data_IF_122215058348
#
_entry.id   IF_122215058348
#
_cell.length_a   1.000
_cell.length_b   1.000
_cell.length_c   1.000
_cell.angle_alpha   90.00
_cell.angle_beta   90.00
_cell.angle_gamma   90.00
#
_symmetry.space_group_name_H-M   'P 1'
#
loop_
_entity.id
_entity.type
_entity.pdbx_description
1 polymer ?
#
# COMPACT_ATOMS: atom_id res chain seq x y z
N UNK A 1 25.55 -30.88 14.22
CA UNK A 1 24.80 -30.68 13.92
C UNK A 1 23.37 -30.12 14.07
N UNK A 2 22.74 -31.08 15.02
CA UNK A 2 21.59 -30.85 15.77
C UNK A 2 21.64 -29.71 16.18
N UNK A 3 22.45 -28.88 16.79
CA UNK A 3 22.37 -27.71 18.10
C UNK A 3 21.98 -26.79 16.37
N UNK A 4 22.58 -26.58 15.60
CA UNK A 4 22.64 -25.73 14.66
C UNK A 4 21.00 -26.01 13.78
N UNK A 5 20.70 -27.53 13.62
CA UNK A 5 19.52 -27.55 13.15
C UNK A 5 18.65 -27.02 13.88
N UNK A 6 18.04 -26.96 15.32
CA UNK A 6 17.66 -26.54 16.63
C UNK A 6 17.51 -24.82 16.69
N UNK A 7 18.77 -24.72 16.18
CA UNK A 7 19.15 -23.03 16.60
C UNK A 7 17.99 -22.47 15.72
N UNK A 8 18.69 -23.08 14.16
CA UNK A 8 17.64 -22.25 12.69
C UNK A 8 16.65 -22.85 12.92
N UNK A 9 15.71 -23.83 13.20
CA UNK A 9 14.37 -23.95 13.82
C UNK A 9 13.67 -22.93 14.72
N UNK A 10 14.45 -22.71 15.76
CA UNK A 10 14.03 -21.89 16.68
C UNK A 10 13.72 -20.36 16.34
N UNK A 11 15.17 -19.94 14.98
CA UNK A 11 15.39 -18.94 14.70
C UNK A 11 13.63 -18.83 13.91
N UNK A 12 13.08 -19.80 12.95
CA UNK A 12 12.04 -19.47 12.36
C UNK A 12 10.96 -19.40 12.73
N UNK A 13 10.60 -20.27 13.95
CA UNK A 13 9.94 -20.00 14.43
C UNK A 13 9.53 -18.59 15.51
N UNK A 14 10.84 -18.06 15.26
CA UNK A 14 10.42 -16.65 16.10
C UNK A 14 10.37 -15.67 14.89
N UNK A 15 10.13 -16.02 13.79
CA UNK A 15 9.60 -14.97 12.79
C UNK A 15 11.11 -14.19 12.01
N UNK A 16 12.38 -15.21 12.33
CA UNK A 16 13.59 -14.66 11.94
C UNK A 16 13.66 -14.04 10.29
N UNK A 17 13.58 -14.98 9.50
CA UNK A 17 13.44 -14.22 7.94
C UNK A 17 12.23 -13.37 7.57
N UNK A 18 10.86 -12.93 8.51
CA UNK A 18 10.08 -12.24 8.21
C UNK A 18 10.49 -11.20 8.64
N UNK A 19 11.42 -11.03 9.85
CA UNK A 19 11.72 -9.50 10.49
C UNK A 19 12.94 -9.42 9.68
N UNK A 20 13.67 -9.96 8.70
CA UNK A 20 14.88 -9.83 8.20
C UNK A 20 14.41 -9.43 6.74
N UNK A 21 13.18 -9.87 6.31
CA UNK A 21 12.58 -9.37 4.69
C UNK A 21 12.38 -8.15 4.98
N UNK A 22 11.49 -7.66 6.11
CA UNK A 22 10.98 -6.79 6.39
C UNK A 22 11.88 -5.47 6.89
N UNK A 23 12.95 -5.84 8.00
CA UNK A 23 14.01 -4.99 7.66
C UNK A 23 15.01 -4.30 6.75
N UNK A 24 15.02 -5.18 6.06
CA UNK A 24 16.20 -5.04 4.23
C UNK A 24 15.48 -4.39 3.69
N UNK A 25 13.53 -4.86 3.38
CA UNK A 25 12.89 -4.05 2.55
C UNK A 25 13.12 -2.25 2.97
N UNK A 26 12.85 -1.75 4.35
CA UNK A 26 12.98 -0.92 5.08
C UNK A 26 14.36 0.43 4.73
N UNK A 27 15.58 -1.01 4.70
CA UNK A 27 16.91 -0.56 4.47
C UNK A 27 17.20 0.27 2.90
N UNK A 28 16.43 -0.96 2.15
CA UNK A 28 16.63 -0.92 0.95
C UNK A 28 15.81 0.72 0.39
N UNK A 29 14.63 0.75 0.33
CA UNK A 29 14.28 1.57 0.38
C UNK A 29 14.51 3.01 0.70
N UNK A 30 14.98 3.35 1.52
CA UNK A 30 15.62 4.50 2.42
C UNK A 30 16.97 5.11 1.86
N UNK A 31 17.70 3.82 1.92
CA UNK A 31 18.97 3.84 0.83
C UNK A 31 19.11 4.22 -0.58
N UNK A 32 18.31 3.60 -1.22
CA UNK A 32 17.44 3.74 -2.73
C UNK A 32 17.09 5.30 -2.65
N UNK A 33 16.60 5.91 -1.71
CA UNK A 33 15.52 7.08 -1.68
C UNK A 33 16.67 8.33 -1.97
N UNK A 34 17.84 8.00 -0.71
CA UNK A 34 19.34 8.68 -0.90
C UNK A 34 20.31 8.87 -1.96
N UNK A 35 20.35 7.53 -2.27
CA UNK A 35 21.04 7.55 -3.75
C UNK A 35 20.07 8.82 -4.71
N UNK A 36 18.67 8.48 -5.23
CA UNK A 36 18.07 9.04 -6.26
C UNK A 36 17.98 10.53 -5.81
N UNK A 37 17.28 10.78 -4.44
CA UNK A 37 17.03 12.44 -4.34
C UNK A 37 18.14 13.07 -3.44
N UNK A 38 18.99 12.57 -2.87
CA UNK A 38 19.87 13.06 -1.51
C UNK A 38 18.96 13.36 -0.16
N UNK A 39 19.30 14.03 0.86
CA UNK A 39 18.50 14.31 1.87
C UNK A 39 18.43 13.21 2.71
N UNK A 40 19.36 13.09 3.61
CA UNK A 40 18.98 11.87 4.48
C UNK A 40 18.23 12.19 5.70
N UNK A 41 17.44 12.07 5.70
CA UNK A 41 16.47 12.48 7.08
C UNK A 41 16.20 11.64 7.95
N UNK A 42 16.46 12.02 9.49
CA UNK A 42 16.78 11.41 10.47
C UNK A 42 15.24 11.24 10.81
N UNK A 43 14.76 10.02 11.24
CA UNK A 43 13.73 9.74 11.73
C UNK A 43 13.74 9.04 12.96
N UNK A 44 13.74 9.77 14.15
CA UNK A 44 13.82 9.24 15.91
C UNK A 44 13.70 8.09 15.96
N UNK A 45 14.18 7.08 15.83
CA UNK A 45 13.81 5.95 16.62
C UNK A 45 13.52 5.92 18.26
N UNK A 46 12.41 6.17 19.10
CA UNK A 46 12.07 6.14 20.41
C UNK A 46 13.04 4.94 21.02
N UNK A 47 13.94 5.59 21.90
CA UNK A 47 14.63 4.78 22.67
C UNK A 47 13.68 3.77 23.48
N UNK A 48 12.65 3.79 23.23
CA UNK A 48 11.77 3.48 24.40
C UNK A 48 11.68 1.53 23.80
N UNK A 49 11.78 0.81 24.55
CA UNK A 49 11.77 -1.16 24.52
C UNK A 49 10.53 -1.18 23.84
N UNK A 50 10.61 -2.08 22.63
CA UNK A 50 9.26 -1.88 21.67
C UNK A 50 8.19 -2.56 22.43
N UNK A 51 7.30 -1.84 23.15
CA UNK A 51 6.53 -2.67 24.19
C UNK A 51 5.12 -1.59 23.83
N UNK A 52 5.05 -0.50 23.14
CA UNK A 52 4.25 0.09 22.40
C UNK A 52 3.58 0.21 21.52
N UNK A 53 2.30 -0.58 21.43
CA UNK A 53 1.41 -0.37 20.29
C UNK A 53 1.47 0.80 19.26
N UNK A 54 1.98 0.27 18.06
CA UNK A 54 1.59 1.91 17.37
C UNK A 54 0.40 2.00 16.19
N UNK A 55 -0.36 2.55 15.98
CA UNK A 55 -1.95 2.50 15.89
C UNK A 55 -1.85 2.15 14.09
N UNK A 56 -2.88 2.13 13.30
CA UNK A 56 -2.71 1.86 11.97
C UNK A 56 -2.67 3.10 11.26
N UNK A 57 -3.04 4.09 11.40
CA UNK A 57 -2.45 5.58 11.65
C UNK A 57 -0.89 5.86 11.38
N UNK A 58 0.05 5.57 12.41
CA UNK A 58 1.16 5.77 12.86
C UNK A 58 1.81 4.42 11.77
N UNK A 59 1.61 2.93 11.29
CA UNK A 59 2.17 1.96 10.46
C UNK A 59 1.94 2.66 9.05
N UNK A 60 0.83 2.79 8.53
CA UNK A 60 0.52 3.25 7.32
C UNK A 60 1.50 4.56 7.12
N UNK A 61 1.60 5.05 7.67
CA UNK A 61 2.33 6.54 7.91
C UNK A 61 3.96 6.34 7.67
N UNK A 62 4.65 4.79 8.33
CA UNK A 62 5.98 4.78 8.07
C UNK A 62 5.91 3.70 6.53
N UNK A 63 5.25 2.79 7.00
CA UNK A 63 5.76 1.58 5.69
C UNK A 63 4.70 1.63 4.21
N UNK A 64 3.56 2.57 4.16
CA UNK A 64 2.94 2.96 2.83
C UNK A 64 3.87 2.80 1.84
N UNK A 65 4.48 3.43 1.24
CA UNK A 65 5.74 3.88 0.37
C UNK A 65 7.06 2.88 0.53
N UNK A 66 7.24 2.57 2.00
CA UNK A 66 8.66 1.81 1.92
C UNK A 66 8.37 0.03 1.61
N UNK A 67 6.73 -0.43 2.00
CA UNK A 67 6.80 -1.99 1.81
C UNK A 67 4.65 -1.99 1.16
N UNK A 68 4.37 -1.40 2.02
CA UNK A 68 2.74 -1.61 1.34
C UNK A 68 2.54 -1.58 -0.09
N UNK A 69 2.95 -0.21 -0.57
CA UNK A 69 2.43 -0.13 -2.38
C UNK A 69 3.38 -0.86 -3.24
N UNK A 70 4.42 -1.50 -2.22
CA UNK A 70 5.13 -2.13 -3.56
C UNK A 70 4.77 -3.66 -3.40
N UNK A 71 4.60 -4.06 -2.41
CA UNK A 71 3.64 -5.47 -1.24
C UNK A 71 2.60 -5.48 -2.71
N UNK A 72 1.59 -4.35 -2.58
CA UNK A 72 0.51 -4.62 -3.79
C UNK A 72 0.81 -4.76 -4.86
N UNK A 73 1.77 -4.06 -5.90
CA UNK A 73 2.55 -3.91 -6.70
C UNK A 73 2.99 -5.32 -7.09
N UNK A 74 3.66 -5.93 -5.99
CA UNK A 74 4.08 -7.25 -6.09
C UNK A 74 2.97 -8.85 -6.41
N UNK A 75 2.07 -8.55 -5.65
CA UNK A 75 0.87 -9.33 -5.44
C UNK A 75 -0.32 -8.95 -6.78
N UNK A 76 -0.26 -7.83 -6.94
CA UNK A 76 -0.61 -7.83 -8.65
C UNK A 76 0.02 -8.60 -9.52
N UNK A 77 1.44 -8.59 -9.87
CA UNK A 77 2.21 -8.55 -10.98
C UNK A 77 1.98 -10.37 -10.37
N UNK A 78 2.00 -10.83 -9.43
CA UNK A 78 1.79 -12.64 -9.24
C UNK A 78 0.74 -12.89 -9.72
N UNK A 79 -0.30 -12.31 -9.30
CA UNK A 79 -1.74 -12.67 -9.67
C UNK A 79 -1.78 -12.71 -11.21
N UNK A 80 -1.32 -11.78 -11.94
CA UNK A 80 -0.74 -11.38 -13.63
C UNK A 80 -0.09 -12.66 -13.69
N UNK A 81 0.76 -12.81 -13.43
CA UNK A 81 1.55 -13.86 -13.70
C UNK A 81 0.90 -15.50 -13.23
N UNK A 82 0.03 -15.95 -12.43
CA UNK A 82 -0.61 -16.93 -12.89
C UNK A 82 -1.52 -17.05 -13.29
N UNK A 83 -2.15 -15.71 -14.09
CA UNK A 83 -3.61 -16.01 -14.89
C UNK A 83 -2.76 -15.98 -16.26
N UNK A 84 -1.47 -15.81 -16.76
CA UNK A 84 -1.12 -15.91 -18.10
C UNK A 84 -0.24 -16.73 -18.10
N UNK A 85 0.35 -17.53 -16.87
CA UNK A 85 1.24 -18.28 -17.21
C UNK A 85 0.94 -19.82 -18.18
N UNK A 86 1.71 -20.47 -19.19
CA UNK A 86 1.31 -21.06 -20.21
C UNK A 86 1.13 -22.50 -19.97
N UNK A 87 0.18 -23.25 -20.24
CA UNK A 87 -0.50 -24.74 -19.75
C UNK A 87 0.51 -25.28 -19.66
N UNK A 88 1.35 -25.36 -19.77
CA UNK A 88 2.74 -26.49 -19.82
C UNK A 88 3.77 -26.51 -19.00
N UNK A 89 3.45 -25.06 -18.29
CA UNK A 89 4.33 -24.84 -16.44
C UNK A 89 3.68 -25.32 -15.76
N UNK A 90 4.17 -26.15 -14.98
CA UNK A 90 3.34 -27.36 -14.30
C UNK A 90 3.28 -26.30 -12.82
N UNK A 91 1.85 -26.40 -12.17
CA UNK A 91 1.34 -25.74 -10.70
C UNK A 91 2.60 -25.87 -9.93
N UNK A 92 3.26 -26.99 -9.93
CA UNK A 92 4.88 -27.30 -8.69
C UNK A 92 6.10 -25.90 -9.15
N UNK A 93 6.40 -25.57 -10.81
CA UNK A 93 7.21 -25.17 -11.22
C UNK A 93 6.65 -23.41 -10.70
N UNK A 94 5.54 -23.31 -10.99
CA UNK A 94 5.17 -21.92 -10.29
C UNK A 94 5.13 -21.66 -9.34
N UNK A 95 4.81 -22.28 -8.22
CA UNK A 95 5.29 -22.41 -6.95
C UNK A 95 6.43 -22.07 -6.38
N UNK A 96 7.39 -22.88 -6.93
CA UNK A 96 8.65 -22.95 -6.74
C UNK A 96 9.59 -22.17 -7.27
N UNK A 97 9.27 -21.31 -8.54
CA UNK A 97 9.43 -20.18 -8.81
C UNK A 97 9.33 -18.47 -7.97
N UNK A 98 7.87 -18.91 -7.55
CA UNK A 98 7.61 -17.52 -7.06
C UNK A 98 7.19 -17.36 -5.35
N UNK A 99 7.65 -18.74 -4.99
CA UNK A 99 6.84 -18.42 -3.54
C UNK A 99 7.79 -17.50 -3.11
N UNK A 100 9.60 -17.66 -3.17
CA UNK A 100 10.15 -15.93 -2.46
C UNK A 100 9.20 -14.68 -2.60
N UNK A 101 8.69 -14.26 -3.83
CA UNK A 101 8.20 -13.14 -4.13
C UNK A 101 6.16 -12.88 -3.47
N UNK A 102 6.06 -14.37 -3.23
CA UNK A 102 4.93 -14.37 -2.47
C UNK A 102 5.38 -14.06 -0.71
N UNK A 103 6.40 -14.85 -0.25
CA UNK A 103 6.75 -14.67 0.91
C UNK A 103 7.02 -13.19 1.15
N UNK A 104 7.98 -12.90 0.32
CA UNK A 104 8.49 -10.96 0.34
C UNK A 104 6.95 -10.04 0.04
N UNK A 105 6.32 -10.44 -0.40
CA UNK A 105 4.86 -9.45 -0.30
C UNK A 105 4.44 -9.60 1.09
N UNK A 106 3.60 -10.92 1.32
CA UNK A 106 2.92 -10.56 2.85
C UNK A 106 3.68 -10.59 3.35
N UNK A 107 5.01 -10.69 3.69
CA UNK A 107 6.08 -9.99 4.69
C UNK A 107 5.75 -8.49 4.74
N UNK A 108 6.13 -7.75 3.39
CA UNK A 108 6.07 -6.34 3.35
C UNK A 108 5.08 -5.84 4.06
N UNK A 109 3.69 -6.59 3.59
CA UNK A 109 1.98 -6.52 3.89
C UNK A 109 2.17 -6.31 5.44
N UNK A 110 2.25 -7.57 6.26
CA UNK A 110 1.54 -8.02 7.40
C UNK A 110 2.61 -7.61 8.48
N UNK A 111 4.10 -8.02 7.93
CA UNK A 111 5.13 -7.91 9.55
C UNK A 111 4.40 -6.56 10.38
N UNK A 112 4.19 -5.52 9.68
CA UNK A 112 3.83 -4.54 11.07
C UNK A 112 3.44 -4.31 11.60
N UNK A 113 2.19 -5.41 11.21
CA UNK A 113 1.13 -5.87 12.26
C UNK A 113 1.67 -6.98 12.98
N UNK A 114 2.22 -7.88 12.62
CA UNK A 114 3.07 -9.21 13.29
C UNK A 114 3.65 -8.68 14.61
N UNK A 115 4.86 -8.03 13.97
CA UNK A 115 5.65 -6.97 15.51
C UNK A 115 5.35 -6.12 15.89
N UNK A 116 4.33 -5.38 15.75
CA UNK A 116 3.18 -4.05 16.26
C UNK A 116 2.44 -5.59 18.33
N UNK A 117 2.72 -4.87 19.30
CA UNK A 117 2.35 -5.53 20.32
C UNK A 117 0.74 -4.50 20.41
N UNK A 118 -0.13 -6.13 20.81
CA UNK A 118 -1.06 -5.77 21.22
C UNK A 118 -1.79 -5.49 18.83
N UNK A 119 -0.90 -5.97 18.36
CA UNK A 119 -1.57 -5.39 17.27
C UNK A 119 -2.62 -6.34 15.99
N UNK A 120 -3.04 -7.70 17.18
CA UNK A 120 -4.43 -8.14 17.10
C UNK A 120 -5.19 -7.97 18.37
N UNK A 121 -5.47 -7.30 18.67
CA UNK A 121 -6.65 -7.18 19.82
C UNK A 121 -7.71 -6.53 18.83
N UNK A 122 -8.36 -6.75 19.29
CA UNK A 122 -10.06 -6.29 18.59
C UNK A 122 -10.55 -4.63 19.33
N UNK A 123 -10.80 -4.70 20.58
CA UNK A 123 -10.65 -3.35 21.44
C UNK A 123 -9.69 -2.23 20.72
N UNK A 124 -8.48 -2.78 20.60
CA UNK A 124 -7.81 -1.72 20.00
C UNK A 124 -7.26 -1.39 18.37
N UNK A 125 -7.96 -2.74 17.87
CA UNK A 125 -8.45 -2.68 16.41
C UNK A 125 -9.42 -1.40 15.95
N UNK A 126 -10.18 -1.37 16.97
CA UNK A 126 -11.75 -1.00 16.53
C UNK A 126 -11.84 0.68 16.62
N UNK A 127 -10.65 0.91 17.73
CA UNK A 127 -10.12 2.54 17.74
C UNK A 127 -8.86 3.15 16.88
N UNK A 128 -8.01 2.10 16.62
CA UNK A 128 -7.40 2.30 15.21
C UNK A 128 -8.00 2.25 14.06
N UNK A 129 -9.24 1.94 13.89
CA UNK A 129 -10.11 1.91 12.33
C UNK A 129 -10.48 3.63 12.24
N UNK A 130 -11.20 3.82 13.92
CA UNK A 130 -11.91 5.08 13.96
C UNK A 130 -10.47 6.24 13.69
N UNK A 131 -9.45 5.82 14.17
CA UNK A 131 -8.28 7.40 14.04
C UNK A 131 -8.09 7.05 12.90
N UNK A 132 -7.68 6.19 12.19
CA UNK A 132 -7.29 6.19 10.69
C UNK A 132 -8.29 6.17 10.22
N UNK A 133 -9.66 6.31 10.39
CA UNK A 133 -11.06 7.02 9.08
C UNK A 133 -10.84 8.66 9.00
N UNK A 134 -10.43 9.19 10.73
CA UNK A 134 -11.01 10.61 10.72
C UNK A 134 -9.54 10.86 9.98
N UNK A 135 -8.38 10.66 10.30
CA UNK A 135 -6.93 10.70 9.52
C UNK A 135 -7.03 11.10 7.97
N UNK A 136 -7.38 10.19 7.62
CA UNK A 136 -7.57 9.94 6.01
C UNK A 136 -8.28 11.00 5.31
N UNK A 137 -9.60 11.67 5.95
CA UNK A 137 -10.44 12.25 5.60
C UNK A 137 -9.72 14.25 6.08
N UNK A 138 -9.16 14.24 6.46
CA UNK A 138 -8.65 15.33 7.78
C UNK A 138 -7.92 16.04 6.37
N UNK A 139 -8.84 17.34 6.23
CA UNK A 139 -8.01 18.67 5.26
C UNK A 139 -6.71 18.43 5.49
N UNK A 140 -5.73 19.08 5.02
CA UNK A 140 -4.28 19.26 5.71
C UNK A 140 -4.21 21.58 5.44
N UNK A 141 -3.15 21.62 6.13
CA UNK A 141 -3.34 23.11 5.98
C UNK A 141 -1.89 23.33 6.16
N UNK A 142 -1.78 24.73 6.33
CA UNK A 142 -0.27 25.33 7.14
C UNK A 142 -0.04 25.12 8.66
N UNK A 143 0.87 24.04 8.93
CA UNK A 143 1.52 24.05 10.43
C UNK A 143 0.67 22.49 11.01
N UNK A 144 -0.62 22.50 10.04
CA UNK A 144 -0.93 20.89 10.18
C UNK A 144 -0.22 19.66 10.50
N UNK A 145 0.32 18.72 11.57
CA UNK A 145 1.14 17.55 11.28
C UNK A 145 0.59 16.79 10.94
N UNK A 146 1.62 15.90 9.72
CA UNK A 146 1.84 14.93 9.32
C UNK A 146 0.79 13.77 10.27
N UNK A 147 0.62 13.56 11.66
CA UNK A 147 0.05 12.61 11.99
C UNK A 147 -1.20 13.09 12.48
N UNK A 148 -1.82 14.05 11.96
CA UNK A 148 -3.18 14.68 11.71
C UNK A 148 -3.93 14.85 10.60
N UNK A 149 -3.23 14.53 10.23
CA UNK A 149 -4.14 14.54 7.99
C UNK A 149 -3.38 14.22 7.05
N UNK A 150 -3.86 13.14 6.50
CA UNK A 150 -3.39 12.22 5.52
C UNK A 150 -2.54 13.35 4.34
N UNK A 151 -3.30 14.27 4.03
CA UNK A 151 -2.63 15.86 3.04
C UNK A 151 -1.71 16.30 3.54
N UNK A 152 -1.64 16.14 4.68
CA UNK A 152 -0.13 17.12 5.01
C UNK A 152 0.83 15.72 5.29
N UNK A 153 0.87 14.69 5.59
CA UNK A 153 1.23 13.41 5.62
C UNK A 153 2.04 13.21 4.33
N UNK A 154 0.99 13.34 3.13
CA UNK A 154 1.34 13.29 1.43
C UNK A 154 2.25 14.00 0.87
N UNK A 155 1.89 15.56 1.21
CA UNK A 155 3.31 16.54 0.85
C UNK A 155 3.92 16.28 1.51
N UNK A 156 4.12 16.27 2.68
CA UNK A 156 5.70 15.73 3.29
C UNK A 156 6.34 14.30 3.23
N UNK A 157 5.81 13.25 2.79
CA UNK A 157 6.32 11.96 1.89
C UNK A 157 7.11 12.38 0.54
N UNK A 158 6.11 13.08 -0.42
CA UNK A 158 6.85 13.47 -1.46
C UNK A 158 7.87 14.68 -1.26
N UNK A 159 8.14 15.72 -0.68
CA UNK A 159 8.95 16.70 -0.58
C UNK A 159 10.35 16.18 -0.82
N UNK A 160 11.05 15.15 -1.47
CA UNK A 160 11.54 15.23 -1.17
C UNK A 160 12.04 15.01 -2.93
N UNK A 161 10.85 14.57 -3.91
CA UNK A 161 10.68 14.97 -5.49
C UNK A 161 10.68 16.12 -5.89
N UNK A 162 10.28 17.05 -4.96
CA UNK A 162 10.39 18.17 -5.80
C UNK A 162 11.96 18.77 -5.68
N UNK A 163 11.97 18.70 -4.31
CA UNK A 163 14.00 18.83 -3.66
C UNK A 163 14.94 18.25 -4.96
N UNK A 164 14.87 17.40 -5.75
CA UNK A 164 15.48 16.81 -6.44
C UNK A 164 15.98 17.22 -8.33
N UNK A 165 16.91 16.91 -8.60
CA UNK A 165 17.74 17.61 -9.50
C UNK A 165 16.37 16.64 -10.78
N UNK A 166 16.70 17.56 -11.86
CA UNK A 166 15.73 17.10 -12.93
C UNK A 166 16.47 15.10 -13.44
N UNK A 167 17.67 14.88 -13.37
CA UNK A 167 17.95 13.91 -13.77
C UNK A 167 16.99 12.74 -12.70
N UNK A 168 17.40 12.87 -11.56
CA UNK A 168 16.18 12.00 -10.61
C UNK A 168 14.76 12.10 -10.70
N UNK A 169 14.36 13.13 -11.26
CA UNK A 169 13.10 12.94 -12.06
C UNK A 169 12.47 12.94 -13.04
N UNK A 170 13.21 12.58 -13.94
CA UNK A 170 13.56 11.43 -14.92
C UNK A 170 13.87 10.27 -15.00
N UNK A 171 14.41 9.67 -13.70
CA UNK A 171 14.59 8.84 -13.32
C UNK A 171 13.10 7.86 -12.66
N UNK A 172 12.64 8.50 -12.19
CA UNK A 172 11.30 8.45 -11.50
C UNK A 172 10.43 7.98 -12.37
N UNK A 173 10.17 9.44 -12.87
CA UNK A 173 9.20 9.23 -14.57
C UNK A 173 9.63 7.75 -15.55
N UNK A 174 11.15 7.49 -15.62
CA UNK A 174 11.06 5.99 -16.28
C UNK A 174 10.67 4.90 -15.81
N UNK A 175 10.96 4.80 -14.13
CA UNK A 175 10.90 3.44 -13.18
C UNK A 175 9.01 4.00 -13.53
N UNK A 176 8.21 5.01 -13.40
CA UNK A 176 6.87 5.06 -13.46
C UNK A 176 6.45 4.25 -14.82
N UNK A 177 6.97 4.46 -15.43
CA UNK A 177 6.36 3.89 -17.31
C UNK A 177 5.78 2.39 -17.00
N UNK A 178 6.81 1.71 -16.54
CA UNK A 178 6.12 0.26 -15.98
C UNK A 178 4.71 0.08 -15.85
N UNK A 179 3.81 0.92 -15.38
CA UNK A 179 2.80 0.96 -14.98
C UNK A 179 1.82 0.90 -16.36
N UNK A 180 2.07 1.84 -17.59
CA UNK A 180 1.31 2.12 -18.54
C UNK A 180 2.10 0.32 -19.19
N UNK A 181 3.13 -0.27 -19.44
CA UNK A 181 3.24 -1.75 -19.86
C UNK A 181 2.15 -2.57 -19.17
N UNK A 182 2.42 -2.51 -17.99
CA UNK A 182 1.36 -3.16 -17.44
C UNK A 182 -0.55 -3.57 -18.22
N UNK A 183 -1.12 -2.05 -18.27
CA UNK A 183 -2.18 -1.77 -18.94
C UNK A 183 -1.83 -2.41 -20.59
N UNK A 184 -0.72 -1.72 -21.29
CA UNK A 184 -0.65 -2.44 -22.65
C UNK A 184 -0.81 -3.56 -22.31
N UNK A 185 0.22 -4.90 -22.16
CA UNK A 185 -0.03 -5.81 -22.07
C UNK A 185 -1.31 -6.36 -21.66
N UNK A 186 -2.04 -6.19 -20.50
CA UNK A 186 -3.38 -6.73 -20.05
C UNK A 186 -4.27 -6.26 -21.03
N UNK A 187 -4.24 -5.68 -21.61
CA UNK A 187 -5.25 -4.53 -22.49
C UNK A 187 -6.02 -5.75 -24.03
N UNK A 188 -4.64 -6.30 -24.64
CA UNK A 188 -4.50 -6.91 -25.62
C UNK A 188 -4.96 -8.45 -25.16
N UNK A 189 -5.03 -8.81 -24.16
CA UNK A 189 -5.75 -10.22 -23.86
C UNK A 189 -7.02 -9.79 -23.18
N UNK A 190 -7.78 -9.07 -23.27
CA UNK A 190 -9.07 -8.59 -22.95
C UNK A 190 -10.08 -9.18 -24.36
N UNK A 191 -11.06 -9.93 -24.04
CA UNK A 191 -11.89 -10.55 -25.28
C UNK A 191 -12.73 -9.34 -25.94
N UNK A 192 -12.62 -8.71 -25.46
CA UNK A 192 -13.13 -7.17 -25.91
C UNK A 192 -12.48 -6.77 -27.17
N UNK A 193 -11.02 -7.19 -27.21
CA UNK A 193 -10.27 -6.76 -27.98
C UNK A 193 -10.24 -7.68 -29.42
N UNK A 194 -11.40 -8.66 -29.12
CA UNK A 194 -11.25 -9.37 -30.58
C UNK A 194 -10.11 -9.61 -31.25
N UNK A 195 -9.02 -10.21 -30.02
CA UNK A 195 -7.63 -10.79 -30.66
C UNK A 195 -6.57 -9.44 -31.66
N UNK A 196 -7.74 -8.34 -31.61
CA UNK A 196 -6.95 -7.31 -32.82
C UNK A 196 -5.57 -7.01 -31.73
N UNK A 197 -4.60 -6.97 -32.81
CA UNK A 197 -3.01 -6.42 -32.22
C UNK A 197 -3.01 -4.48 -32.41
N UNK A 198 -4.25 -4.01 -32.75
CA UNK A 198 -4.00 -2.41 -33.18
C UNK A 198 -3.75 -1.95 -31.76
N UNK A 199 -2.60 -0.77 -32.34
CA UNK A 199 -2.33 0.37 -31.54
C UNK A 199 -4.12 0.91 -30.75
N UNK A 200 -4.47 1.17 -31.46
CA UNK A 200 -5.92 1.93 -31.34
C UNK A 200 -6.80 1.27 -29.82
N UNK A 201 -6.75 -0.17 -29.72
CA UNK A 201 -7.19 -0.84 -28.18
C UNK A 201 -6.85 -0.22 -27.32
N UNK A 202 -5.21 -0.66 -27.17
CA UNK A 202 -4.67 0.40 -26.13
C UNK A 202 -5.28 1.96 -26.08
N UNK A 203 -5.04 2.64 -27.19
CA UNK A 203 -5.88 3.93 -26.84
C UNK A 203 -6.92 4.41 -26.39
N UNK A 204 -7.79 3.62 -26.99
CA UNK A 204 -8.97 3.59 -26.89
C UNK A 204 -9.43 2.61 -24.98
N UNK A 205 -8.53 2.10 -24.91
CA UNK A 205 -8.53 1.75 -22.78
C UNK A 205 -7.95 3.03 -22.23
N UNK A 206 -7.96 4.11 -22.49
CA UNK A 206 -7.62 5.22 -21.88
C UNK A 206 -8.60 6.05 -21.80
N UNK A 207 -10.29 5.87 -22.62
CA UNK A 207 -11.62 6.32 -22.03
C UNK A 207 -11.60 6.00 -21.11
N UNK A 208 -11.86 4.54 -20.49
CA UNK A 208 -12.28 4.61 -18.71
C UNK A 208 -11.39 5.44 -17.98
N UNK A 209 -10.03 5.96 -18.08
CA UNK A 209 -9.63 6.65 -17.31
C UNK A 209 -10.21 8.08 -17.14
N UNK A 210 -10.62 8.58 -18.67
CA UNK A 210 -11.68 9.57 -19.45
C UNK A 210 -12.12 10.04 -18.44
N UNK A 211 -13.04 8.88 -18.34
CA UNK A 211 -14.27 8.69 -17.52
C UNK A 211 -14.19 8.78 -16.34
N UNK A 212 -13.82 8.04 -15.14
CA UNK A 212 -13.23 8.41 -13.89
C UNK A 212 -12.57 9.75 -13.30
N UNK A 213 -12.02 10.30 -14.59
CA UNK A 213 -11.41 11.85 -14.25
C UNK A 213 -12.91 12.57 -14.55
N UNK A 214 -13.81 12.45 -15.16
CA UNK A 214 -15.22 13.03 -15.57
C UNK A 214 -16.11 12.72 -14.21
N UNK A 215 -16.20 11.65 -13.73
CA UNK A 215 -16.93 11.40 -13.24
C UNK A 215 -16.62 11.69 -11.44
N UNK A 216 -14.92 12.18 -11.05
CA UNK A 216 -14.42 12.42 -9.92
C UNK A 216 -14.87 14.22 -10.17
N UNK A 217 -14.87 14.57 -11.35
CA UNK A 217 -15.61 16.21 -11.42
C UNK A 217 -17.02 16.34 -11.23
N UNK A 218 -17.77 15.39 -11.48
CA UNK A 218 -19.11 15.59 -11.41
C UNK A 218 -19.35 15.39 -9.49
N UNK A 219 -18.60 14.91 -8.94
CA UNK A 219 -18.83 14.16 -7.62
C UNK A 219 -18.19 15.87 -6.91
N UNK A 220 -17.17 16.56 -7.28
CA UNK A 220 -16.59 17.16 -6.77
C UNK A 220 -17.54 18.50 -7.25
N UNK A 221 -18.23 18.63 -8.05
CA UNK A 221 -19.53 19.78 -8.38
C UNK A 221 -20.70 19.65 -7.68
N UNK A 222 -20.49 18.35 -7.61
CA UNK A 222 -22.08 17.80 -6.57
C UNK A 222 -22.09 18.22 -5.18
N UNK A 223 -20.63 18.08 -4.83
CA UNK A 223 -20.31 18.39 -3.26
C UNK A 223 -20.41 19.97 -3.11
N UNK A 224 -19.72 20.73 -4.02
CA UNK A 224 -19.60 22.04 -3.81
C UNK A 224 -21.37 22.59 -3.81
N UNK A 225 -22.43 22.03 -4.37
CA UNK A 225 -23.81 22.75 -4.77
C UNK A 225 -24.71 21.96 -3.76
N UNK A 226 -24.31 20.83 -3.30
CA UNK A 226 -25.30 20.05 -2.68
C UNK A 226 -24.70 19.94 -1.27
N UNK A 227 -23.64 19.73 -0.64
CA UNK A 227 -23.38 19.23 0.57
C UNK A 227 -23.50 20.50 1.78
N UNK A 228 -23.18 21.57 1.27
CA UNK A 228 -23.05 22.89 1.62
C UNK A 228 -24.58 23.35 2.82
N UNK A 229 -25.40 23.06 1.76
CA UNK A 229 -26.96 23.13 2.40
C UNK A 229 -28.14 21.95 2.47
N UNK A 230 -27.48 20.72 1.96
CA UNK A 230 -28.23 19.17 1.67
C UNK A 230 -27.52 18.51 1.73
N UNK A 231 -27.03 17.93 2.63
CA UNK A 231 -26.26 16.70 3.20
C UNK A 231 -27.10 15.60 2.69
N UNK A 232 -28.43 15.01 2.71
CA UNK A 232 -28.94 13.94 2.40
C UNK A 232 -29.15 13.88 0.96
N UNK A 233 -28.95 15.07 0.53
CA UNK A 233 -29.45 15.02 -1.09
C UNK A 233 -27.68 14.44 -1.56
N UNK A 234 -27.29 15.28 -1.58
CA UNK A 234 -25.42 14.70 -1.85
C UNK A 234 -25.12 13.20 -1.51
N UNK A 235 -25.91 12.74 -0.69
CA UNK A 235 -26.10 11.06 -0.12
C UNK A 235 -26.68 10.50 -1.54
N UNK A 236 -27.61 10.77 -1.39
CA UNK A 236 -28.66 10.33 -2.27
C UNK A 236 -28.18 10.73 -3.91
N UNK A 237 -27.30 11.61 -4.12
CA UNK A 237 -26.28 12.19 -5.29
C UNK A 237 -25.45 10.76 -5.80
N UNK A 238 -24.30 10.68 -4.51
CA UNK A 238 -23.82 9.83 -4.75
C UNK A 238 -24.03 8.46 -4.92
N UNK A 239 -25.45 7.91 -4.31
CA UNK A 239 -25.95 6.34 -4.47
C UNK A 239 -26.56 6.37 -5.59
N UNK A 240 -27.16 7.19 -6.44
CA UNK A 240 -28.35 7.46 -8.26
C UNK A 240 -26.38 7.27 -8.74
N UNK A 241 -25.55 8.01 -9.05
CA UNK A 241 -24.33 8.17 -9.97
C UNK A 241 -23.46 6.60 -9.29
N UNK A 242 -23.09 6.05 -8.45
CA UNK A 242 -23.09 4.13 -8.33
C UNK A 242 -23.84 3.51 -8.74
N UNK A 243 -25.10 4.05 -8.91
CA UNK A 243 -26.34 3.00 -9.58
C UNK A 243 -25.83 3.12 -10.95
N UNK A 244 -25.86 4.36 -11.19
CA UNK A 244 -25.23 4.16 -12.89
C UNK A 244 -24.19 3.82 -12.83
N UNK A 245 -23.02 3.96 -12.58
CA UNK A 245 -21.64 3.38 -13.37
C UNK A 245 -22.25 1.88 -12.87
N UNK A 246 -22.70 1.14 -11.95
CA UNK A 246 -23.13 -0.10 -11.86
C UNK A 246 -23.94 -0.54 -13.32
N UNK A 247 -24.85 0.20 -13.60
CA UNK A 247 -25.57 0.11 -14.51
C UNK A 247 -25.22 -0.13 -15.63
N UNK A 248 -24.30 1.40 -16.33
CA UNK A 248 -23.60 0.98 -16.76
C UNK A 248 -22.35 0.03 -17.66
N UNK A 249 -21.95 -0.26 -16.30
CA UNK A 249 -21.36 -1.90 -16.49
C UNK A 249 -21.38 -3.37 -17.03
N UNK A 250 -23.19 -3.08 -16.33
CA UNK A 250 -23.61 -4.35 -16.67
C UNK A 250 -24.18 -4.28 -17.98
N UNK A 251 -24.50 -3.25 -18.23
CA UNK A 251 -24.77 -2.86 -19.95
C UNK A 251 -23.89 -3.01 -20.64
N UNK A 252 -22.36 -2.65 -20.21
CA UNK A 252 -21.70 -2.77 -21.03
C UNK A 252 -21.19 -4.48 -21.29
N UNK A 253 -21.03 -5.36 -20.36
CA UNK A 253 -21.20 -6.78 -19.98
C UNK A 253 -22.02 -7.72 -20.74
N UNK A 254 -23.03 -7.03 -20.90
CA UNK A 254 -24.23 -7.40 -21.91
C UNK A 254 -23.74 -7.47 -23.05
N UNK A 255 -23.59 -5.97 -23.39
CA UNK A 255 -23.39 -5.57 -25.03
C UNK A 255 -22.11 -6.13 -25.17
N UNK A 256 -20.97 -6.27 -24.69
CA UNK A 256 -19.86 -6.48 -25.16
C UNK A 256 -19.44 -7.77 -25.21
N UNK A 257 -20.18 -8.64 -24.32
CA UNK A 257 -20.51 -9.80 -23.88
C UNK A 257 -18.96 -10.39 -22.90
N UNK A 258 -18.62 -9.38 -21.74
CA UNK A 258 -17.58 -9.04 -20.74
C UNK A 258 -17.77 -10.66 -20.28
N UNK A 259 -16.37 -11.48 -19.99
CA UNK A 259 -16.62 -12.71 -19.77
C UNK A 259 -16.15 -11.90 -18.03
N UNK A 260 -16.49 -12.48 -17.00
CA UNK A 260 -16.06 -12.53 -15.19
C UNK A 260 -14.11 -12.06 -15.45
N UNK A 261 -13.87 -12.79 -16.38
CA UNK A 261 -12.07 -12.88 -16.31
C UNK A 261 -11.71 -11.09 -17.03
N UNK A 262 -12.52 -11.13 -17.79
CA UNK A 262 -12.37 -9.45 -18.29
C UNK A 262 -12.44 -8.39 -17.61
N UNK A 263 -13.19 -8.74 -16.37
CA UNK A 263 -13.85 -7.47 -15.03
C UNK A 263 -12.38 -7.60 -14.34
N UNK A 264 -11.91 -8.56 -13.96
CA UNK A 264 -11.00 -9.28 -13.60
C UNK A 264 -9.47 -8.42 -14.17
N UNK A 265 -9.17 -8.62 -15.12
CA UNK A 265 -7.96 -7.98 -15.97
C UNK A 265 -8.44 -6.39 -15.88
N UNK A 266 -9.67 -5.95 -16.87
CA UNK A 266 -9.79 -4.99 -16.02
C UNK A 266 -8.97 -4.10 -15.07
N UNK A 267 -9.48 -4.56 -13.94
CA UNK A 267 -9.17 -4.24 -12.39
C UNK A 267 -7.46 -4.44 -12.40
N UNK A 268 -6.85 -5.46 -13.23
CA UNK A 268 -5.51 -5.27 -12.80
C UNK A 268 -4.84 -4.92 -13.71
N UNK A 269 -5.12 -3.67 -14.80
CA UNK A 269 -4.56 -2.83 -15.73
C UNK A 269 -4.78 -1.58 -15.57
N UNK A 270 -6.07 -1.32 -15.06
CA UNK A 270 -6.21 0.14 -14.44
C UNK A 270 -6.22 0.61 -13.11
N UNK A 271 -5.86 -0.34 -12.20
CA UNK A 271 -5.29 -0.40 -10.82
C UNK A 271 -4.17 0.30 -10.51
N UNK A 272 -2.92 -0.20 -11.63
CA UNK A 272 -1.59 -0.02 -11.30
C UNK A 272 -1.35 1.45 -12.38
N UNK A 273 -2.67 1.44 -13.40
CA UNK A 273 -1.90 2.67 -14.13
C UNK A 273 -2.19 3.80 -13.53
N UNK A 274 -3.58 4.07 -12.51
CA UNK A 274 -4.15 5.29 -12.11
C UNK A 274 -2.86 5.33 -10.89
N UNK A 275 -2.20 4.46 -10.29
CA UNK A 275 -1.02 4.64 -9.61
C UNK A 275 0.09 5.69 -10.34
N UNK A 276 0.13 5.01 -11.63
CA UNK A 276 1.39 5.74 -12.57
C UNK A 276 1.38 6.83 -13.11
N UNK A 277 -0.07 6.89 -13.06
CA UNK A 277 -0.95 8.67 -13.32
C UNK A 277 -0.36 9.05 -12.19
N UNK A 278 -0.77 8.98 -10.64
CA UNK A 278 -0.65 9.87 -9.61
C UNK A 278 1.30 9.86 -9.78
N UNK A 279 2.04 9.02 -9.53
CA UNK A 279 3.38 9.02 -9.70
C UNK A 279 4.00 10.41 -11.00
N UNK A 280 3.04 10.09 -12.07
CA UNK A 280 3.56 11.62 -13.21
C UNK A 280 3.15 12.75 -12.36
N UNK A 281 1.97 12.85 -11.78
CA UNK A 281 1.30 14.06 -11.51
C UNK A 281 2.23 14.65 -10.32
N UNK A 282 2.54 13.41 -9.59
CA UNK A 282 3.86 14.42 -8.14
C UNK A 282 5.17 15.05 -8.64
N UNK A 283 5.31 13.92 -10.00
CA UNK A 283 7.00 14.20 -10.38
C UNK A 283 6.86 15.96 -11.28
N UNK A 284 5.48 15.80 -12.06
CA UNK A 284 4.98 16.82 -12.71
C UNK A 284 3.87 18.17 -11.39
N UNK A 285 4.41 18.09 -10.36
CA UNK A 285 4.01 18.70 -9.28
C UNK A 285 4.08 20.38 -9.37
N UNK A 286 5.52 20.89 -10.15
CA UNK A 286 5.78 22.07 -10.27
C UNK A 286 4.80 22.85 -11.24
N UNK A 287 4.59 21.93 -12.22
CA UNK A 287 3.74 22.47 -13.44
C UNK A 287 2.32 22.55 -13.23
N UNK A 288 2.13 21.58 -12.26
CA UNK A 288 0.38 21.58 -12.37
C UNK A 288 -0.31 21.65 -11.03
N UNK A 289 0.39 22.45 -10.06
CA UNK A 289 0.16 22.39 -8.25
C UNK A 289 -1.03 23.18 -8.03
N UNK A 290 -1.42 24.23 -9.28
CA UNK A 290 -1.97 25.06 -9.01
C UNK A 290 -3.57 24.67 -9.77
N UNK A 291 -3.57 23.74 -10.95
CA UNK A 291 -4.63 23.18 -11.63
C UNK A 291 -5.75 22.15 -10.72
N UNK A 292 -6.84 22.58 -11.17
CA UNK A 292 -7.63 21.12 -11.35
C UNK A 292 -7.11 20.14 -11.46
N UNK A 293 -6.14 19.67 -11.85
CA UNK A 293 -5.49 18.59 -12.59
C UNK A 293 -4.56 18.11 -11.23
N UNK A 294 -4.03 18.67 -10.24
CA UNK A 294 -3.73 18.04 -9.00
C UNK A 294 -4.61 18.13 -8.07
N UNK A 295 -5.53 18.75 -7.95
CA UNK A 295 -6.41 18.39 -6.81
C UNK A 295 -7.34 17.44 -7.59
N UNK A 296 -7.27 16.85 -8.74
CA UNK A 296 -8.28 15.19 -8.66
C UNK A 296 -6.76 14.44 -8.59
N UNK A 297 -5.55 14.59 -8.82
CA UNK A 297 -4.33 13.77 -8.48
C UNK A 297 -4.82 13.44 -6.86
N UNK A 298 -4.71 14.64 -6.14
CA UNK A 298 -4.64 14.34 -4.17
C UNK A 298 -5.78 13.25 -4.06
N UNK A 299 -7.51 13.83 -4.67
CA UNK A 299 -8.47 13.17 -4.55
C UNK A 299 -8.21 11.76 -4.44
N UNK A 300 -7.26 11.55 -5.62
CA UNK A 300 -7.29 10.19 -6.78
C UNK A 300 -6.16 9.24 -5.66
N UNK A 301 -5.07 10.07 -5.18
CA UNK A 301 -3.78 9.34 -4.35
C UNK A 301 -4.77 8.97 -2.96
N UNK A 302 -5.36 9.87 -2.19
CA UNK A 302 -6.34 9.88 -1.27
C UNK A 302 -7.15 7.97 -0.99
N UNK A 303 -7.93 8.58 -2.44
CA UNK A 303 -8.69 6.89 -2.91
C UNK A 303 -8.02 5.77 -2.89
N UNK A 304 -6.60 5.66 -3.52
CA UNK A 304 -5.49 4.76 -3.49
C UNK A 304 -5.51 4.48 -1.86
N UNK A 305 -5.17 5.29 -1.68
CA UNK A 305 -4.48 5.17 0.07
C UNK A 305 -5.62 4.36 1.47
N UNK A 306 -6.65 5.04 0.98
CA UNK A 306 -8.36 4.53 1.12
C UNK A 306 -8.09 2.83 1.60
N UNK A 307 -8.17 2.50 -0.21
CA UNK A 307 -8.37 1.44 -0.53
C UNK A 307 -7.23 0.14 0.10
N UNK A 308 -6.31 0.60 -0.11
CA UNK A 308 -4.87 0.40 0.22
C UNK A 308 -4.80 -0.20 1.68
N UNK A 309 -5.12 0.85 2.62
CA UNK A 309 -5.75 0.73 3.94
C UNK A 309 -7.35 -0.25 4.66
N UNK A 310 -8.00 0.06 3.64
CA UNK A 310 -9.13 -1.57 4.13
C UNK A 310 -8.29 -2.29 3.58
N UNK A 311 -7.93 -2.96 2.83
CA UNK A 311 -7.51 -4.26 2.17
C UNK A 311 -6.37 -4.43 3.11
N UNK A 312 -5.15 -3.98 4.01
CA UNK A 312 -4.73 -4.40 4.55
C UNK A 312 -5.37 -4.73 5.93
N UNK A 313 -6.84 -3.79 6.68
CA UNK A 313 -6.49 -3.57 8.14
C UNK A 313 -7.73 -4.75 7.81
N UNK A 314 -8.46 -5.06 7.11
CA UNK A 314 -9.59 -6.29 7.04
C UNK A 314 -9.02 -7.34 7.22
N UNK A 315 -7.67 -8.26 7.02
CA UNK A 315 -7.58 -9.29 7.43
C UNK A 315 -6.79 -9.48 9.19
N UNK A 316 -6.41 -8.31 9.39
CA UNK A 316 -6.12 -7.97 10.60
C UNK A 316 -7.15 -7.71 11.47
N UNK A 317 -8.07 -7.27 11.01
CA UNK A 317 -9.71 -7.39 11.70
C UNK A 317 -10.42 -8.86 12.14
N UNK A 318 -10.12 -9.20 10.98
CA UNK A 318 -10.47 -11.01 10.85
C UNK A 318 -9.78 -11.88 11.45
N UNK A 319 -8.33 -11.69 11.99
CA UNK A 319 -7.76 -12.19 12.73
C UNK A 319 -7.85 -12.12 14.27
N UNK A 320 -7.99 -10.62 14.01
CA UNK A 320 -8.09 -10.50 15.36
C UNK A 320 -9.35 -11.07 16.36
N UNK A 321 -10.66 -11.41 15.79
CA UNK A 321 -11.27 -11.66 16.05
C UNK A 321 -11.20 -13.21 16.97
N UNK A 322 -10.30 -13.98 16.37
CA UNK A 322 -9.59 -15.43 17.24
C UNK A 322 -8.78 -14.92 17.85
N UNK A 323 -9.04 -15.50 19.40
CA UNK A 323 -7.92 -15.32 20.65
C UNK A 323 -6.95 -15.19 20.64
N UNK A 324 -6.45 -16.84 19.98
CA UNK A 324 -5.52 -17.78 19.80
C UNK A 324 -4.22 -16.95 19.23
N UNK A 325 -4.90 -15.97 18.54
CA UNK A 325 -4.10 -15.27 17.25
C UNK A 325 -3.24 -13.92 18.26
N UNK A 326 -3.95 -13.23 19.16
CA UNK A 326 -3.14 -12.31 20.22
C UNK A 326 -2.67 -12.95 21.53
N UNK A 327 -2.49 -14.28 21.56
CA UNK A 327 -1.89 -15.23 22.89
C UNK A 327 -0.98 -16.03 22.13
N UNK A 328 -1.01 -16.06 20.83
CA UNK A 328 0.08 -16.47 20.27
C UNK A 328 1.25 -15.05 20.00
N UNK A 329 0.64 -13.64 19.21
CA UNK A 329 1.40 -13.05 19.14
C UNK A 329 2.22 -12.52 20.54
N UNK A 330 1.44 -12.46 21.53
CA UNK A 330 1.93 -11.65 22.80
C UNK A 330 2.79 -13.09 23.49
N UNK A 331 2.99 -14.02 23.23
CA UNK A 331 3.65 -15.08 23.71
C UNK A 331 5.43 -14.89 22.66
N UNK A 332 4.60 -14.78 21.71
CA UNK A 332 6.13 -14.54 20.67
C UNK A 332 7.12 -13.29 21.02
N UNK A 333 6.01 -12.17 21.00
CA UNK A 333 6.70 -10.94 21.52
C UNK A 333 7.54 -10.57 22.57
N UNK A 334 6.59 -10.97 23.66
CA UNK A 334 7.32 -10.97 24.87
C UNK A 334 7.59 -12.38 25.85
N UNK A 335 8.51 -13.71 25.07
CA UNK A 335 8.92 -14.65 25.17
C UNK A 335 10.06 -14.06 26.41
N UNK A 336 9.77 -15.00 27.67
CA UNK A 336 10.58 -15.16 28.76
C UNK A 336 12.10 -15.30 28.72
N UNK A 337 12.68 -15.12 27.42
CA UNK A 337 13.79 -15.48 26.87
C UNK A 337 14.58 -14.45 26.64
N UNK A 338 13.45 -13.51 25.96
CA UNK A 338 14.20 -12.42 25.53
C UNK A 338 13.80 -11.42 27.05
N UNK A 339 13.02 -11.24 27.96
CA UNK A 339 13.13 -10.88 28.87
C UNK A 339 14.03 -11.42 30.22
N UNK A 340 14.43 -12.66 29.81
CA UNK A 340 15.98 -12.50 30.80
C UNK A 340 17.16 -12.09 30.07
N UNK A 341 17.04 -11.95 29.10
CA UNK A 341 18.33 -11.22 28.10
C UNK A 341 18.61 -9.86 28.87
N UNK A 342 17.06 -9.51 28.51
CA UNK A 342 17.20 -7.78 29.17
C UNK A 342 17.65 -7.78 30.57
N UNK A 343 17.12 -8.34 31.53
CA UNK A 343 17.52 -8.45 32.85
C UNK A 343 18.76 -8.56 33.33
N UNK A 344 19.34 -9.13 32.28
CA UNK A 344 21.02 -9.91 32.40
C UNK A 344 22.06 -8.71 31.65
N UNK A 345 21.60 -7.51 31.09
CA UNK A 345 22.14 -6.67 30.39
C UNK A 345 22.52 -5.84 31.54
N UNK A 346 21.87 -4.70 32.05
CA UNK A 346 21.61 -3.83 33.31
C UNK A 346 22.96 -4.56 34.39
N UNK A 347 22.90 -5.90 34.59
CA UNK A 347 23.37 -6.55 35.98
C UNK A 347 25.01 -6.60 35.13
N UNK A 348 25.15 -6.87 34.22
CA UNK A 348 26.63 -7.27 33.15
C UNK A 348 26.97 -5.42 33.57
N UNK A 349 26.64 -4.69 32.73
CA UNK A 349 26.86 -3.13 33.14
C UNK A 349 27.27 -2.66 34.39
N UNK A 350 27.08 -2.95 34.98
CA UNK A 350 26.41 -2.49 36.56
C UNK A 350 27.81 -3.37 37.20
N UNK A 351 28.38 -4.55 36.82
CA UNK A 351 29.35 -5.40 36.96
C UNK A 351 31.32 -4.62 36.77
N UNK A 352 31.21 -4.14 35.00
CA UNK A 352 32.30 -3.49 35.05
C UNK A 352 32.72 -1.97 35.27
N UNK A 353 32.07 -1.36 36.22
CA UNK A 353 32.41 -0.36 37.17
C UNK A 353 33.40 -0.69 38.79
N UNK A 354 33.34 -2.05 38.43
CA UNK A 354 34.28 -1.70 39.55
C UNK A 354 35.56 -3.05 39.39
N UNK A 355 36.40 -2.07 39.27
CA UNK A 355 37.98 -2.76 39.23
C UNK A 355 38.66 -1.43 38.55
N UNK A 356 38.68 -0.85 40.39
CA UNK A 356 40.34 0.05 40.39
C UNK A 356 41.49 -1.06 40.17
#
# INVERSE_FOLDING_TARGET
FYTALKDFVLMQLQLASVFFTFSFGTKCHYYGRTILHGGAKYRPTGRKVVIFHASFTENYRLYSRSHFVKGFELLVLLTVYDMYRKSYQSSTAYVLITYAIWFLSLTWLFAPFLFNPSGFDWQRIVDDWKDWNKWIKQPGGIGILPDKSWQSWWDEEQAHIHRSGLGSRLIEMILSLRFFMYQYGLVYHLDISAHSNNFIVYVLSWVVIGVIFLLAQVVNLGRHWLSDNHQFAFRLFKAFLFLSVVSTIITLSLVCDLSTRDLIVCCLAFLPTGWGLILIAQISRPLIDKTEIWKFAQVFAQSYDQGMGVVLFAPIAILAWLPIISAFQTQFLFNQAFNRRLQIQPILAGKKKKRT
#
